data_IF_675303314867
#
_entry.id   IF_675303314867
#
_cell.length_a   1.000
_cell.length_b   1.000
_cell.length_c   1.000
_cell.angle_alpha   90.00
_cell.angle_beta   90.00
_cell.angle_gamma   90.00
#
_symmetry.space_group_name_H-M   'P 1'
#
loop_
_entity.id
_entity.type
_entity.pdbx_description
1 polymer ?
#
# COMPACT_ATOMS: atom_id res chain seq x y z
N UNK A 1 6.90 17.49 -13.44
CA UNK A 1 5.80 18.20 -12.96
C UNK A 1 4.54 17.91 -12.03
N UNK A 2 4.64 17.48 -10.92
CA UNK A 2 3.81 16.77 -9.52
C UNK A 2 2.69 17.42 -9.97
N UNK A 3 1.60 17.35 -10.41
CA UNK A 3 -0.21 17.66 -9.70
C UNK A 3 -0.13 16.96 -8.72
N UNK A 4 0.04 17.25 -7.82
CA UNK A 4 -0.26 16.96 -6.03
C UNK A 4 -1.76 16.80 -6.16
N UNK A 5 -1.77 15.66 -6.53
CA UNK A 5 -3.50 15.39 -5.90
C UNK A 5 -3.82 15.46 -4.27
N UNK A 6 -4.89 15.44 -4.29
CA UNK A 6 -5.57 15.77 -3.60
C UNK A 6 -5.14 14.35 -1.99
N UNK A 7 -5.13 13.34 -3.18
CA UNK A 7 -4.98 12.00 -2.41
C UNK A 7 -3.37 12.32 -2.11
N UNK A 8 -2.61 12.58 -2.64
CA UNK A 8 -1.35 13.00 -2.11
C UNK A 8 -1.05 13.56 -0.29
N UNK A 9 -1.54 14.69 -0.35
CA UNK A 9 -1.32 15.57 0.93
C UNK A 9 -2.30 15.00 2.03
N UNK A 10 -3.26 13.90 2.10
CA UNK A 10 -4.59 13.19 3.04
C UNK A 10 -3.35 12.19 4.26
N UNK A 11 -3.49 12.43 5.28
CA UNK A 11 -2.76 11.77 6.30
C UNK A 11 -3.09 10.32 6.04
N UNK A 12 -1.60 9.85 6.39
CA UNK A 12 -2.00 8.21 6.14
C UNK A 12 -2.58 7.67 7.04
N UNK A 13 -2.75 8.12 8.50
CA UNK A 13 -4.04 7.49 9.39
C UNK A 13 -5.54 7.56 8.99
N UNK A 14 -5.25 8.39 7.95
CA UNK A 14 -7.14 8.52 7.49
C UNK A 14 -7.34 7.34 6.35
N UNK A 15 -5.70 7.39 5.36
CA UNK A 15 -6.13 6.58 4.44
C UNK A 15 -5.63 5.43 5.12
N UNK A 16 -5.37 4.61 5.54
CA UNK A 16 -5.31 3.48 6.70
C UNK A 16 -6.90 3.05 7.45
N UNK A 17 -7.58 4.18 7.96
CA UNK A 17 -8.70 4.00 8.19
C UNK A 17 -10.05 4.06 7.05
N UNK A 18 -9.82 4.90 6.41
CA UNK A 18 -10.47 4.97 4.80
C UNK A 18 -10.24 3.21 4.31
N UNK A 19 -9.10 2.84 4.01
CA UNK A 19 -9.54 1.36 3.71
C UNK A 19 -10.17 0.41 4.84
N UNK A 20 -9.58 0.27 5.91
CA UNK A 20 -10.53 -0.27 6.68
C UNK A 20 -12.07 -0.49 6.36
N UNK A 21 -12.34 1.00 6.34
CA UNK A 21 -14.01 1.26 6.17
C UNK A 21 -14.31 0.61 4.75
N UNK A 22 -13.90 0.89 3.44
CA UNK A 22 -13.66 0.08 2.07
C UNK A 22 -14.00 -1.28 2.40
N UNK A 23 -12.80 -1.84 3.36
CA UNK A 23 -12.77 -3.30 3.38
C UNK A 23 -13.96 -4.05 3.80
N UNK A 24 -14.53 -3.23 5.21
CA UNK A 24 -16.00 -3.98 4.89
C UNK A 24 -16.61 -3.61 4.65
N UNK A 25 -17.02 -2.14 4.18
CA UNK A 25 -18.16 -2.05 3.23
C UNK A 25 -18.27 -2.65 2.12
N UNK A 26 -16.81 -3.30 1.51
CA UNK A 26 -17.27 -4.49 0.13
C UNK A 26 -18.03 -5.69 0.72
N UNK A 27 -17.56 -6.31 1.94
CA UNK A 27 -17.48 -7.46 2.43
C UNK A 27 -19.40 -7.35 2.47
N UNK A 28 -20.44 -6.49 3.60
CA UNK A 28 -21.84 -5.90 3.43
C UNK A 28 -22.43 -5.78 2.43
N UNK A 29 -22.09 -5.13 0.93
CA UNK A 29 -22.76 -5.55 -0.19
C UNK A 29 -23.31 -6.88 -0.54
N UNK A 30 -24.19 -7.27 -0.48
CA UNK A 30 -24.85 -8.58 -1.11
C UNK A 30 -25.49 -8.81 -2.46
N UNK A 31 -26.21 -6.94 -2.61
CA UNK A 31 -27.16 -6.71 -3.71
C UNK A 31 -25.92 -6.63 -4.69
N UNK A 32 -26.03 -7.55 -6.07
CA UNK A 32 -25.37 -7.05 -7.54
C UNK A 32 -25.64 -5.89 -8.43
N UNK A 33 -26.78 -5.37 -8.37
CA UNK A 33 -27.20 -3.99 -8.57
C UNK A 33 -26.41 -3.04 -7.92
N UNK A 34 -26.74 -3.02 -7.10
CA UNK A 34 -25.74 -1.83 -5.93
C UNK A 34 -24.29 -1.99 -6.22
N UNK A 35 -23.79 -3.12 -6.31
CA UNK A 35 -22.30 -3.71 -6.61
C UNK A 35 -22.45 -2.86 -8.18
N UNK A 36 -22.50 -3.31 -8.60
CA UNK A 36 -21.92 -2.70 -10.27
C UNK A 36 -22.52 -1.36 -9.78
N UNK A 37 -23.61 -0.50 -9.60
CA UNK A 37 -23.19 1.32 -9.44
C UNK A 37 -22.26 1.52 -8.27
N UNK A 38 -21.78 1.12 -7.49
CA UNK A 38 -20.69 1.22 -6.89
C UNK A 38 -19.49 1.44 -7.83
N UNK A 39 -19.20 0.30 -8.48
CA UNK A 39 -17.90 -0.72 -9.26
C UNK A 39 -18.07 0.69 -10.39
N UNK A 40 -19.00 1.03 -10.92
CA UNK A 40 -19.28 1.74 -12.08
C UNK A 40 -18.38 3.19 -11.88
N UNK A 41 -19.05 3.88 -10.40
CA UNK A 41 -18.86 4.97 -9.77
C UNK A 41 -17.35 4.99 -9.70
N UNK A 42 -16.39 3.86 -9.18
CA UNK A 42 -15.26 3.42 -9.03
C UNK A 42 -14.12 3.47 -10.19
N UNK A 43 -14.72 3.07 -11.44
CA UNK A 43 -14.16 2.84 -12.77
C UNK A 43 -14.13 4.49 -12.90
N UNK A 44 -15.29 5.20 -12.89
CA UNK A 44 -15.54 6.64 -13.16
C UNK A 44 -14.64 7.61 -12.56
N UNK A 45 -14.04 7.49 -11.40
CA UNK A 45 -12.94 7.80 -10.59
C UNK A 45 -11.58 7.42 -11.13
N UNK A 46 -11.54 6.27 -11.64
CA UNK A 46 -9.95 5.67 -11.74
C UNK A 46 -9.95 5.76 -13.27
N UNK A 47 -10.53 5.75 -14.03
CA UNK A 47 -10.60 5.96 -15.65
C UNK A 47 -9.13 6.47 -15.93
N UNK A 48 -8.87 7.97 -15.23
CA UNK A 48 -7.58 8.59 -15.57
C UNK A 48 -6.56 7.86 -15.46
N UNK A 49 -6.63 6.74 -14.85
CA UNK A 49 -4.98 6.04 -14.50
C UNK A 49 -5.46 4.72 -14.77
N UNK A 50 -4.40 4.71 -15.88
CA UNK A 50 -4.17 3.87 -17.13
C UNK A 50 -3.95 2.34 -16.48
N UNK A 51 -3.37 2.14 -15.56
CA UNK A 51 -3.66 0.54 -15.44
C UNK A 51 -4.73 0.14 -14.26
N UNK A 52 -4.72 1.02 -13.26
CA UNK A 52 -5.71 1.25 -12.42
C UNK A 52 -7.30 0.74 -12.90
N UNK A 53 -7.47 1.99 -13.66
CA UNK A 53 -8.50 2.10 -14.69
C UNK A 53 -9.16 0.74 -15.43
N UNK A 54 -8.15 0.38 -15.98
CA UNK A 54 -8.16 -0.71 -16.83
C UNK A 54 -8.85 -1.78 -15.84
N UNK A 55 -8.17 -2.05 -14.64
CA UNK A 55 -8.47 -3.16 -13.81
C UNK A 55 -9.84 -2.70 -13.44
N UNK A 56 -10.36 -1.64 -13.13
CA UNK A 56 -11.27 -1.64 -12.40
C UNK A 56 -12.39 -1.38 -13.73
N UNK A 57 -12.18 -1.00 -15.14
CA UNK A 57 -12.90 -1.79 -15.91
C UNK A 57 -13.31 -3.12 -16.27
N UNK A 58 -12.45 -4.13 -15.91
CA UNK A 58 -12.30 -5.36 -15.67
C UNK A 58 -13.49 -5.90 -14.62
N UNK A 59 -13.39 -5.18 -13.66
CA UNK A 59 -14.39 -5.30 -12.72
C UNK A 59 -15.31 -5.27 -12.61
N UNK A 60 -15.66 -3.98 -13.49
CA UNK A 60 -16.93 -3.35 -13.49
C UNK A 60 -18.01 -4.74 -14.41
N UNK A 61 -17.05 -5.08 -15.53
CA UNK A 61 -17.69 -5.72 -16.65
C UNK A 61 -17.84 -7.14 -15.99
N UNK A 62 -17.11 -7.71 -14.44
CA UNK A 62 -17.47 -8.85 -13.92
C UNK A 62 -18.71 -8.48 -13.39
N UNK A 63 -18.66 -7.42 -12.75
CA UNK A 63 -20.19 -7.18 -11.47
C UNK A 63 -21.45 -6.76 -12.52
N UNK A 64 -21.26 -6.93 -13.82
CA UNK A 64 -22.50 -6.83 -14.72
C UNK A 64 -22.46 -8.02 -15.16
N UNK A 65 -21.51 -9.11 -15.15
CA UNK A 65 -22.29 -10.79 -15.41
C UNK A 65 -22.39 -11.09 -14.14
N UNK A 66 -22.53 -10.79 -12.75
CA UNK A 66 -22.41 -11.18 -11.57
C UNK A 66 -23.92 -10.78 -11.61
N UNK A 67 -24.66 -9.96 -12.29
CA UNK A 67 -25.91 -9.68 -11.73
C UNK A 67 -26.98 -11.22 -12.22
N UNK A 68 -26.09 -11.76 -13.63
CA UNK A 68 -27.21 -13.12 -13.69
C UNK A 68 -25.98 -14.09 -12.92
N UNK A 69 -25.23 -13.72 -12.98
CA UNK A 69 -24.02 -14.63 -12.07
C UNK A 69 -23.84 -14.73 -10.57
N UNK A 70 -24.79 -14.99 -9.56
CA UNK A 70 -24.06 -14.04 -8.21
C UNK A 70 -22.92 -14.80 -7.33
N UNK A 71 -22.70 -15.97 -7.86
CA UNK A 71 -21.37 -16.56 -8.01
C UNK A 71 -19.98 -16.33 -8.43
N UNK A 72 -20.15 -14.98 -8.94
CA UNK A 72 -19.13 -13.87 -9.14
C UNK A 72 -19.08 -12.64 -8.68
N UNK A 73 -19.89 -12.09 -7.82
CA UNK A 73 -20.09 -11.52 -7.20
C UNK A 73 -18.48 -11.35 -6.08
N UNK A 74 -18.41 -12.52 -5.47
CA UNK A 74 -17.26 -12.18 -4.60
C UNK A 74 -15.85 -12.17 -5.66
N UNK A 75 -15.53 -12.72 -6.59
CA UNK A 75 -14.61 -12.56 -7.04
C UNK A 75 -14.50 -10.48 -7.93
N UNK A 76 -15.34 -10.09 -8.33
CA UNK A 76 -15.75 -8.84 -8.64
C UNK A 76 -15.09 -7.78 -7.25
N UNK A 77 -15.83 -8.24 -5.78
CA UNK A 77 -15.41 -8.04 -4.50
C UNK A 77 -13.87 -7.87 -4.52
N UNK A 78 -13.41 -9.02 -4.78
CA UNK A 78 -11.55 -9.31 -4.20
C UNK A 78 -11.04 -8.20 -5.27
N UNK A 79 -11.59 -8.50 -6.75
CA UNK A 79 -10.76 -7.10 -7.71
C UNK A 79 -11.13 -5.72 -7.26
N UNK A 80 -11.92 -5.78 -7.09
CA UNK A 80 -12.43 -3.88 -6.40
C UNK A 80 -11.38 -3.35 -5.76
N UNK A 81 -11.24 -4.60 -4.03
CA UNK A 81 -10.69 -4.21 -3.48
C UNK A 81 -9.08 -4.16 -3.65
N UNK A 82 -8.57 -5.03 -4.68
CA UNK A 82 -7.09 -5.03 -5.12
C UNK A 82 -6.94 -3.98 -6.01
N UNK A 83 -7.74 -3.46 -6.85
CA UNK A 83 -7.54 -1.87 -7.65
C UNK A 83 -7.57 -0.91 -6.16
N UNK A 84 -8.56 -0.91 -4.78
CA UNK A 84 -8.51 -0.25 -4.21
C UNK A 84 -6.74 0.49 -3.68
N UNK A 85 -6.49 -0.79 -3.08
CA UNK A 85 -5.46 -1.03 -2.57
C UNK A 85 -4.17 -0.56 -3.24
N UNK A 86 -4.02 -0.86 -4.68
CA UNK A 86 -3.38 -0.27 -5.83
C UNK A 86 -3.25 1.36 -5.58
N UNK A 87 -4.20 1.70 -5.59
CA UNK A 87 -4.45 2.73 -5.86
C UNK A 87 -3.83 3.52 -4.52
N UNK A 88 -4.08 3.22 -3.38
CA UNK A 88 -3.31 3.84 -2.01
C UNK A 88 -1.89 3.44 -1.77
N UNK A 89 -1.47 2.89 -2.12
CA UNK A 89 0.06 2.12 -2.38
C UNK A 89 0.80 3.31 -3.21
N UNK A 90 -0.02 3.66 -4.57
CA UNK A 90 0.65 4.82 -5.22
C UNK A 90 1.08 5.77 -4.45
N UNK A 91 -0.20 6.42 -3.22
CA UNK A 91 0.10 7.47 -2.89
C UNK A 91 0.36 7.34 -1.07
N UNK A 92 1.18 5.96 -0.56
CA UNK A 92 2.03 5.70 0.45
C UNK A 92 3.34 5.20 0.43
N UNK A 93 4.34 6.39 0.85
CA UNK A 93 5.73 5.89 0.84
C UNK A 93 6.46 5.10 2.21
N UNK A 94 7.08 4.53 2.34
CA UNK A 94 7.75 3.52 3.07
C UNK A 94 8.30 4.58 4.71
N UNK A 95 8.58 5.56 4.48
CA UNK A 95 8.58 6.36 6.01
C UNK A 95 7.32 6.37 6.35
N UNK A 96 6.39 6.75 5.49
CA UNK A 96 4.70 7.16 6.20
C UNK A 96 4.46 5.89 6.51
N UNK A 97 4.71 4.68 6.18
CA UNK A 97 4.37 3.29 6.79
C UNK A 97 4.89 2.97 8.21
N UNK A 98 6.47 3.38 8.00
CA UNK A 98 7.19 3.13 9.73
C UNK A 98 6.32 4.12 10.44
N UNK A 99 6.18 5.33 10.15
CA UNK A 99 5.73 6.02 11.16
C UNK A 99 3.98 5.68 11.41
N UNK A 100 3.17 5.07 10.82
CA UNK A 100 1.99 4.49 11.47
C UNK A 100 2.26 3.62 12.41
N UNK A 101 3.34 2.71 11.91
CA UNK A 101 3.21 1.41 12.91
C UNK A 101 4.42 1.87 14.08
N UNK A 102 5.42 2.83 14.41
CA UNK A 102 5.99 3.34 15.12
C UNK A 102 4.77 3.82 16.08
N UNK A 103 3.84 4.67 15.47
CA UNK A 103 2.61 5.30 16.24
C UNK A 103 1.73 4.86 17.00
N UNK A 104 0.94 3.52 16.32
CA UNK A 104 -0.33 2.89 16.41
C UNK A 104 0.23 1.28 17.96
N UNK A 105 1.56 0.94 17.07
CA UNK A 105 2.24 -0.21 17.84
C UNK A 105 3.27 0.53 19.27
N UNK A 106 3.24 1.83 19.35
CA UNK A 106 4.24 2.26 20.50
C UNK A 106 4.16 1.75 21.82
N UNK A 107 3.20 1.12 22.06
CA UNK A 107 2.63 0.77 23.64
C UNK A 107 3.36 -0.39 23.83
N UNK A 108 3.51 -1.45 22.34
CA UNK A 108 3.43 -2.75 22.51
C UNK A 108 4.70 -2.94 22.01
N UNK A 109 5.74 -2.01 21.38
CA UNK A 109 6.63 -1.70 21.05
C UNK A 109 7.71 -2.27 21.76
N UNK A 110 8.00 -3.46 21.06
CA UNK A 110 9.35 -5.03 21.58
C UNK A 110 10.82 -4.19 20.96
N UNK A 111 11.80 -4.20 21.21
CA UNK A 111 12.87 -4.40 20.99
C UNK A 111 13.09 -4.85 18.99
N UNK A 112 12.75 -6.46 19.26
CA UNK A 112 12.33 -7.34 18.82
C UNK A 112 11.00 -6.90 17.60
N UNK A 113 10.24 -6.64 17.70
CA UNK A 113 9.24 -6.37 17.06
C UNK A 113 9.47 -5.15 16.35
N UNK A 114 10.06 -4.32 16.63
CA UNK A 114 10.64 -2.69 16.15
C UNK A 114 11.91 -3.40 15.07
N UNK A 115 13.11 -4.02 14.71
CA UNK A 115 13.61 -4.67 14.35
C UNK A 115 13.21 -5.27 12.97
N UNK A 116 11.71 -6.55 12.97
CA UNK A 116 11.16 -6.82 12.02
C UNK A 116 10.57 -5.54 11.46
N UNK A 117 10.49 -4.74 11.57
CA UNK A 117 9.49 -3.63 11.05
C UNK A 117 10.05 -3.20 9.88
N UNK A 118 11.68 -2.48 10.47
CA UNK A 118 12.42 -1.85 9.91
C UNK A 118 13.03 -2.75 8.66
N UNK A 119 12.87 -4.34 8.98
CA UNK A 119 13.06 -5.12 8.41
C UNK A 119 12.55 -5.40 6.39
N UNK A 120 11.31 -5.57 7.32
CA UNK A 120 9.91 -5.36 5.98
C UNK A 120 10.52 -4.40 5.47
N UNK A 121 10.18 -3.12 5.93
CA UNK A 121 10.46 -1.93 5.21
C UNK A 121 11.71 -1.29 4.49
N UNK A 122 12.85 -1.78 4.72
CA UNK A 122 13.53 -1.36 4.21
C UNK A 122 14.28 -2.20 2.83
N UNK A 123 14.04 -3.43 3.23
CA UNK A 123 15.01 -4.51 2.67
C UNK A 123 14.46 -4.99 1.42
N UNK A 124 13.15 -4.67 0.66
CA UNK A 124 12.96 -4.76 -0.59
C UNK A 124 13.58 -3.76 -1.72
N UNK A 125 13.63 -2.61 -0.66
CA UNK A 125 13.90 -1.23 -1.39
C UNK A 125 15.67 -1.65 -1.38
N UNK A 126 16.56 -1.91 -0.86
CA UNK A 126 17.81 -2.86 -0.74
C UNK A 126 18.42 -3.80 -1.37
N UNK A 127 17.22 -4.58 -1.90
CA UNK A 127 17.48 -5.72 -3.32
C UNK A 127 17.10 -5.03 -4.36
N UNK A 128 16.26 -4.07 -4.76
CA UNK A 128 15.82 -3.40 -6.10
C UNK A 128 17.09 -2.49 -6.33
N UNK A 129 18.14 -1.91 -5.34
CA UNK A 129 19.12 -0.90 -5.60
C UNK A 129 20.03 -1.71 -5.89
N UNK A 130 20.18 -2.88 -5.15
CA UNK A 130 21.36 -3.65 -5.22
C UNK A 130 21.51 -4.28 -6.64
N UNK A 131 20.55 -5.04 -6.67
CA UNK A 131 19.73 -5.79 -7.96
C UNK A 131 20.50 -4.94 -9.04
N UNK A 132 19.75 -3.64 -9.33
CA UNK A 132 19.91 -2.48 -10.42
C UNK A 132 21.31 -2.50 -10.38
N UNK A 133 22.41 -2.07 -9.36
CA UNK A 133 23.50 -1.66 -9.00
C UNK A 133 24.37 -3.13 -9.82
N UNK A 134 24.03 -3.82 -9.76
CA UNK A 134 25.21 -5.53 -10.16
C UNK A 134 24.62 -5.61 -11.98
N UNK A 135 23.42 -5.59 -12.04
CA UNK A 135 22.95 -5.99 -13.15
C UNK A 135 23.71 -4.38 -14.00
N UNK A 136 23.35 -3.76 -13.75
CA UNK A 136 24.21 -2.42 -14.66
C UNK A 136 25.88 -2.62 -15.00
N UNK A 137 26.32 -3.21 -13.97
CA UNK A 137 27.56 -3.98 -14.72
C UNK A 137 27.73 -4.51 -15.63
N UNK A 138 27.08 -5.42 -15.79
CA UNK A 138 26.63 -6.47 -16.88
C UNK A 138 26.53 -5.86 -18.05
N UNK A 139 25.37 -5.05 -17.82
CA UNK A 139 24.77 -4.00 -19.23
C UNK A 139 25.84 -3.11 -19.41
N UNK A 140 26.28 -2.76 -18.81
CA UNK A 140 28.35 -1.87 -19.32
C UNK A 140 28.96 -2.82 -20.12
N UNK A 141 29.10 -4.07 -19.31
CA UNK A 141 30.27 -4.97 -20.35
C UNK A 141 29.45 -5.53 -21.69
N UNK A 142 28.50 -5.71 -21.96
CA UNK A 142 27.83 -6.00 -22.78
C UNK A 142 27.68 -7.78 -22.63
N UNK A 143 27.81 -8.19 -21.65
CA UNK A 143 27.33 -9.51 -21.36
C UNK A 143 26.37 -9.85 -21.80
N UNK A 144 26.08 -11.01 -22.05
CA UNK A 144 24.75 -12.08 -22.66
C UNK A 144 24.16 -12.83 -21.46
N UNK A 145 22.91 -12.86 -21.58
CA UNK A 145 22.30 -13.27 -20.49
C UNK A 145 21.86 -14.94 -20.14
N UNK A 146 22.74 -15.66 -19.03
CA UNK A 146 22.97 -16.82 -19.04
C UNK A 146 21.86 -17.24 -17.55
N UNK A 147 21.49 -18.59 -17.51
CA UNK A 147 20.53 -18.79 -16.37
C UNK A 147 21.47 -18.47 -15.15
N UNK A 148 22.65 -19.30 -15.25
CA UNK A 148 23.59 -19.14 -14.22
C UNK A 148 24.00 -17.67 -13.50
N UNK A 149 23.91 -16.66 -14.45
CA UNK A 149 24.08 -15.10 -13.90
C UNK A 149 23.01 -14.72 -12.80
N UNK A 150 21.73 -14.86 -13.21
CA UNK A 150 20.84 -14.58 -12.80
C UNK A 150 20.75 -15.26 -11.33
N UNK A 151 21.25 -16.77 -11.21
CA UNK A 151 21.05 -17.35 -9.39
C UNK A 151 22.58 -16.59 -8.88
N UNK A 152 23.57 -16.57 -9.69
CA UNK A 152 24.61 -16.12 -8.93
C UNK A 152 24.33 -14.51 -8.46
N UNK A 153 23.70 -13.60 -9.68
CA UNK A 153 23.44 -12.50 -8.80
C UNK A 153 22.44 -12.21 -7.91
N UNK A 154 21.59 -12.94 -8.10
CA UNK A 154 20.82 -13.14 -6.66
C UNK A 154 21.12 -13.10 -5.08
N UNK A 155 21.95 -14.52 -5.44
CA UNK A 155 23.00 -14.59 -4.26
C UNK A 155 23.86 -13.37 -3.84
N UNK A 156 24.28 -12.61 -4.58
CA UNK A 156 24.91 -11.68 -4.55
C UNK A 156 24.21 -10.39 -4.12
N UNK A 157 23.32 -10.50 -4.71
CA UNK A 157 22.77 -8.58 -4.22
C UNK A 157 21.74 -9.45 -2.48
N UNK A 158 21.48 -10.44 -2.29
CA UNK A 158 21.01 -10.96 -1.11
C UNK A 158 22.24 -11.03 -0.11
N UNK A 159 23.23 -10.96 -0.33
CA UNK A 159 24.38 -11.21 0.93
C UNK A 159 24.58 -9.55 1.05
N UNK A 160 24.88 -8.55 0.07
CA UNK A 160 24.99 -6.92 0.07
C UNK A 160 23.67 -6.56 1.22
N UNK A 161 22.84 -7.04 0.59
CA UNK A 161 21.36 -6.20 1.10
C UNK A 161 21.50 -6.57 2.80
N UNK A 162 21.25 -7.67 2.84
CA UNK A 162 21.68 -8.57 4.38
C UNK A 162 22.35 -7.85 5.31
N UNK A 163 23.91 -7.16 4.47
CA UNK A 163 24.89 -6.75 5.55
C UNK A 163 24.47 -5.54 5.44
N UNK A 164 23.94 -4.68 4.37
CA UNK A 164 23.65 -3.19 4.85
C UNK A 164 22.03 -3.03 5.51
N UNK A 165 21.31 -3.59 5.69
CA UNK A 165 20.57 -4.42 6.65
C UNK A 165 20.91 -4.00 8.23
N UNK A 166 22.08 -5.27 8.39
CA UNK A 166 22.36 -5.04 9.45
C UNK A 166 22.95 -4.16 10.21
N UNK A 167 23.52 -2.88 9.11
CA UNK A 167 23.92 -1.64 9.92
C UNK A 167 22.53 -0.93 10.13
N UNK A 168 21.74 -0.87 8.97
CA UNK A 168 20.44 0.21 9.37
C UNK A 168 19.95 -0.28 10.79
N UNK A 169 19.74 -1.90 11.45
CA UNK A 169 19.48 -2.24 12.28
C UNK A 169 19.94 -1.77 13.17
N UNK A 170 21.23 -1.73 13.49
CA UNK A 170 22.41 -1.30 14.11
C UNK A 170 22.05 0.15 14.59
N UNK A 171 22.22 1.06 13.29
CA UNK A 171 21.66 2.21 13.85
C UNK A 171 20.42 2.63 14.78
N UNK A 172 19.07 2.13 13.77
CA UNK A 172 17.73 2.17 15.19
C UNK A 172 18.00 1.47 16.22
N UNK A 173 18.92 0.39 16.64
CA UNK A 173 18.80 -0.35 18.07
C UNK A 173 19.27 1.22 19.11
N UNK A 174 20.54 1.91 18.61
CA UNK A 174 21.67 2.89 18.71
C UNK A 174 20.58 3.98 19.24
N UNK A 175 19.47 4.26 18.12
CA UNK A 175 18.76 5.63 18.55
C UNK A 175 17.75 4.85 19.17
N UNK A 176 17.02 4.07 19.49
CA UNK A 176 16.18 3.14 20.61
C UNK A 176 16.54 3.00 22.07
N UNK A 177 18.13 2.87 21.92
CA UNK A 177 18.62 3.02 23.17
C UNK A 177 18.90 4.36 24.05
N UNK A 178 19.19 5.14 23.27
CA UNK A 178 19.29 6.91 23.76
C UNK A 178 18.05 7.73 23.99
N UNK A 179 17.22 7.10 23.42
CA UNK A 179 15.56 7.65 23.84
C UNK A 179 14.40 7.58 24.25
N UNK A 180 14.56 6.75 25.33
CA UNK A 180 13.38 6.20 25.65
C UNK A 180 12.43 7.00 26.61
N UNK A 181 12.86 8.07 26.90
CA UNK A 181 11.92 8.64 27.68
C UNK A 181 11.01 10.19 26.31
N UNK A 182 11.52 10.68 25.49
CA UNK A 182 11.41 11.52 24.33
C UNK A 182 11.66 11.09 23.42
N UNK A 183 10.74 10.77 22.20
CA UNK A 183 11.08 10.82 20.93
C UNK A 183 10.26 11.91 19.98
N UNK A 184 11.04 13.20 19.62
CA UNK A 184 10.65 13.94 19.21
C UNK A 184 10.51 13.66 17.46
N UNK A 185 9.29 13.28 16.90
CA UNK A 185 9.10 12.78 15.78
C UNK A 185 9.30 14.22 14.50
N UNK A 186 10.44 13.96 13.82
CA UNK A 186 11.11 15.22 12.94
C UNK A 186 9.56 15.01 11.87
N UNK A 187 9.12 14.44 11.67
CA UNK A 187 7.84 14.25 10.51
C UNK A 187 6.74 13.78 11.62
N UNK A 188 5.84 15.28 12.05
CA UNK A 188 4.82 15.14 12.62
C UNK A 188 4.03 15.38 11.43
N UNK A 189 3.11 14.04 10.95
CA UNK A 189 1.73 14.58 10.21
C UNK A 189 0.67 15.21 10.98
N UNK A 190 0.89 16.62 10.32
CA UNK A 190 -0.41 17.63 10.83
C UNK A 190 -1.66 17.29 10.53
N UNK A 191 -2.85 17.32 11.17
CA UNK A 191 -4.29 17.38 10.33
C UNK A 191 -4.77 18.24 9.75
N UNK A 192 -5.04 18.28 8.63
CA UNK A 192 -5.30 19.47 7.31
C UNK A 192 -7.13 19.06 7.32
N UNK A 193 -7.78 20.24 7.38
CA UNK A 193 -9.20 20.03 7.03
C UNK A 193 -9.86 19.16 5.40
N UNK A 194 -9.31 18.34 4.73
CA UNK A 194 -9.33 17.47 4.14
C UNK A 194 -9.46 16.39 4.24
N UNK A 195 -8.52 16.13 5.63
CA UNK A 195 -8.40 14.84 6.24
C UNK A 195 -9.68 14.43 7.21
N UNK A 196 -10.60 15.69 7.15
CA UNK A 196 -11.67 15.17 8.09
C UNK A 196 -12.97 14.75 6.78
N UNK A 197 -12.62 15.50 6.09
CA UNK A 197 -13.51 15.73 4.76
C UNK A 197 -13.76 13.58 4.47
N UNK A 198 -12.20 13.66 4.13
CA UNK A 198 -12.04 12.41 3.68
C UNK A 198 -12.49 11.39 4.01
N UNK A 199 -12.73 11.39 5.64
CA UNK A 199 -12.71 10.91 6.45
C UNK A 199 -14.23 10.46 6.42
N UNK A 200 -15.10 11.55 6.07
CA UNK A 200 -16.48 11.98 6.27
C UNK A 200 -17.00 11.09 5.12
N UNK A 201 -16.40 11.33 3.94
CA UNK A 201 -16.59 10.75 2.84
C UNK A 201 -16.84 9.23 2.77
N UNK A 202 -16.15 8.58 3.08
CA UNK A 202 -15.56 7.02 3.81
C UNK A 202 -16.59 6.39 4.28
N UNK A 203 -17.04 7.50 5.99
CA UNK A 203 -18.03 7.44 6.91
C UNK A 203 -19.68 7.01 6.07
N UNK A 204 -19.95 8.52 4.88
CA UNK A 204 -20.88 8.40 4.76
C UNK A 204 -21.52 6.99 3.52
N UNK A 205 -19.93 6.50 2.56
CA UNK A 205 -20.27 5.39 2.26
C UNK A 205 -20.21 3.89 2.70
N UNK A 206 -19.93 3.71 3.50
CA UNK A 206 -19.69 3.38 4.42
C UNK A 206 -21.72 2.77 4.67
N UNK A 207 -22.35 4.05 5.63
CA UNK A 207 -23.40 3.87 6.32
C UNK A 207 -24.09 3.26 4.90
N UNK A 208 -24.45 4.44 3.75
CA UNK A 208 -25.17 4.08 2.60
C UNK A 208 -25.31 2.60 1.83
N UNK A 209 -23.86 1.97 2.41
CA UNK A 209 -23.61 0.41 1.99
C UNK A 209 -24.48 -0.06 3.09
N UNK A 210 -24.21 -0.23 3.93
CA UNK A 210 -25.17 -0.62 5.43
C UNK A 210 -26.70 -0.89 5.26
N UNK A 211 -27.36 0.58 5.15
CA UNK A 211 -28.74 0.93 4.77
C UNK A 211 -29.21 -0.04 3.22
N UNK A 212 -28.34 -0.26 2.48
CA UNK A 212 -28.83 0.02 0.70
C UNK A 212 -27.92 -1.26 0.00
N UNK A 213 -26.84 -1.81 0.46
CA UNK A 213 -26.16 -2.76 0.39
C UNK A 213 -26.85 -4.21 0.59
N UNK A 214 -27.69 -4.36 1.45
CA UNK A 214 -28.61 -5.76 1.99
C UNK A 214 -29.53 -5.73 0.98
#
# INVERSE_FOLDING_TARGET
>A
MFKHTLLDSVNIFCKAIALYFFTISIIFIQDSVFFMIVSFFFFALLHRHRYTGMMSLIATLITIVAIFYPQLLWISKILILIVYVCLLTKFIHAPMIKYIFEKTFYRFQSRSFTTFIVTIIYFPGLLKKNWCKIDSVRKNYGLNEKKNYYMNLLKRVFRISVSELKEIVLLHKLRLYNCKKERTFVDEVHWEKWDTSYLCVHILFFLVVVVWGR
#
